data_IF_342403650308
#
_entry.id   IF_342403650308
#
_cell.length_a   1.000
_cell.length_b   1.000
_cell.length_c   1.000
_cell.angle_alpha   90.00
_cell.angle_beta   90.00
_cell.angle_gamma   90.00
#
_symmetry.space_group_name_H-M   'P 1'
#
loop_
_entity.id
_entity.type
_entity.pdbx_description
1 polymer ?
#
# COMPACT_ATOMS: atom_id res chain seq x y z
N UNK A 1 10.11 21.27 12.37
CA UNK A 1 8.23 21.34 12.36
C UNK A 1 8.05 21.18 10.72
N UNK A 2 8.24 20.53 10.18
CA UNK A 2 7.82 20.55 8.37
C UNK A 2 6.35 20.94 7.92
N UNK A 3 5.59 21.56 7.86
CA UNK A 3 4.31 21.85 7.18
C UNK A 3 4.46 21.30 5.65
N UNK A 4 3.23 19.89 5.73
CA UNK A 4 3.35 19.16 4.70
C UNK A 4 2.85 20.35 3.30
N UNK A 5 3.69 20.26 2.06
CA UNK A 5 3.36 21.02 1.27
C UNK A 5 2.20 20.42 0.43
N UNK A 6 1.39 21.15 -0.31
CA UNK A 6 0.40 20.79 -0.73
C UNK A 6 0.65 20.06 -2.11
N UNK A 7 1.44 20.28 -2.87
CA UNK A 7 2.35 19.81 -3.70
C UNK A 7 2.83 18.33 -3.58
N UNK A 8 3.66 17.94 -2.54
CA UNK A 8 3.86 16.52 -1.89
C UNK A 8 2.86 15.92 -1.56
N UNK A 9 1.46 16.39 -1.52
CA UNK A 9 0.17 15.85 -1.28
C UNK A 9 -0.41 15.34 -2.49
N UNK A 10 -0.35 16.00 -3.57
CA UNK A 10 -0.71 15.82 -4.90
C UNK A 10 0.20 14.77 -5.44
N UNK A 11 1.12 14.87 -5.51
CA UNK A 11 2.65 13.78 -5.94
C UNK A 11 2.39 12.46 -4.96
N UNK A 12 1.62 12.46 -4.16
CA UNK A 12 1.25 10.93 -2.87
C UNK A 12 -0.06 10.17 -3.37
N UNK A 13 -0.61 11.24 -3.76
CA UNK A 13 -1.98 10.97 -4.59
C UNK A 13 -2.01 10.16 -6.00
N UNK A 14 -1.44 10.92 -7.06
CA UNK A 14 -0.57 10.49 -8.04
C UNK A 14 -0.04 8.99 -7.73
N UNK A 15 0.59 8.81 -6.74
CA UNK A 15 1.71 7.52 -6.45
C UNK A 15 0.33 6.86 -6.48
N UNK A 16 -0.39 7.05 -5.31
CA UNK A 16 -1.52 6.41 -4.81
C UNK A 16 -2.28 5.73 -5.62
N UNK A 17 -2.56 6.73 -6.59
CA UNK A 17 -3.47 6.17 -8.21
C UNK A 17 -2.68 5.25 -8.75
N UNK A 18 -1.41 5.20 -9.38
CA UNK A 18 -0.74 4.59 -10.26
C UNK A 18 -0.64 3.29 -9.53
N UNK A 19 -0.15 3.27 -7.79
CA UNK A 19 -0.45 1.85 -7.16
C UNK A 19 -1.38 0.80 -7.16
N UNK A 20 -2.45 2.17 -7.35
CA UNK A 20 -4.25 1.48 -7.04
C UNK A 20 -4.05 0.86 -8.58
N UNK A 21 -4.09 1.17 -9.81
CA UNK A 21 -4.41 0.96 -10.97
C UNK A 21 -3.76 -0.18 -11.59
N UNK A 22 -2.32 -0.16 -11.06
CA UNK A 22 -2.01 -1.86 -11.49
C UNK A 22 -2.86 -2.77 -10.72
N UNK A 23 -3.25 -3.67 -11.49
CA UNK A 23 -3.38 -4.89 -10.91
C UNK A 23 -1.90 -6.24 -9.68
N UNK A 24 -2.61 -6.13 -9.14
CA UNK A 24 -1.84 -7.19 -8.15
C UNK A 24 -0.79 -8.02 -8.91
N UNK A 25 0.85 -8.44 -9.02
CA UNK A 25 0.99 -8.72 -9.42
C UNK A 25 1.00 -10.38 -8.58
N UNK A 26 0.72 -11.62 -9.43
CA UNK A 26 0.73 -12.40 -8.14
C UNK A 26 2.56 -12.84 -8.31
N UNK A 27 2.82 -12.78 -6.78
CA UNK A 27 4.27 -13.16 -6.57
C UNK A 27 4.48 -14.99 -7.32
N UNK A 28 3.53 -15.73 -7.00
CA UNK A 28 3.38 -17.48 -7.50
C UNK A 28 2.08 -17.46 -8.90
N UNK A 29 3.42 -17.61 -10.01
CA UNK A 29 2.59 -18.39 -11.09
C UNK A 29 1.52 -19.41 -10.96
N UNK A 30 0.47 -18.50 -11.98
CA UNK A 30 -0.71 -19.40 -11.67
C UNK A 30 -0.46 -20.81 -12.34
N UNK A 31 -0.01 -20.94 -13.48
CA UNK A 31 0.75 -22.71 -14.06
C UNK A 31 1.81 -23.23 -12.93
N UNK A 32 0.99 -24.43 -13.29
CA UNK A 32 2.07 -25.10 -12.03
C UNK A 32 3.16 -25.53 -13.46
N UNK A 33 3.53 -25.50 -14.03
CA UNK A 33 5.14 -25.49 -14.98
C UNK A 33 5.95 -24.13 -14.47
N UNK A 34 5.34 -23.27 -14.37
CA UNK A 34 6.02 -21.84 -14.23
C UNK A 34 6.60 -21.93 -12.63
N UNK A 35 5.53 -22.50 -11.95
CA UNK A 35 5.89 -23.01 -10.53
C UNK A 35 7.14 -23.58 -10.16
N UNK A 36 7.15 -24.89 -11.01
CA UNK A 36 8.15 -26.13 -10.92
C UNK A 36 9.30 -25.30 -11.54
N UNK A 37 9.19 -24.35 -11.77
CA UNK A 37 10.89 -23.79 -12.48
C UNK A 37 11.40 -22.74 -11.26
N UNK A 38 10.67 -22.64 -9.92
CA UNK A 38 11.35 -22.28 -9.32
C UNK A 38 11.83 -23.32 -8.08
N UNK A 39 12.99 -23.27 -6.89
CA UNK A 39 12.83 -23.93 -6.20
C UNK A 39 12.05 -23.58 -5.05
N UNK A 40 10.83 -24.56 -4.54
CA UNK A 40 9.46 -24.55 -3.80
C UNK A 40 9.80 -25.99 -2.71
N UNK A 41 9.66 -25.90 -1.82
CA UNK A 41 9.35 -26.80 -0.66
C UNK A 41 8.37 -26.78 -0.19
N UNK A 42 6.75 -25.54 -0.85
CA UNK A 42 5.73 -25.60 -0.31
C UNK A 42 4.52 -26.16 -0.44
N UNK A 43 3.84 -26.78 -0.05
CA UNK A 43 2.57 -27.32 -0.81
C UNK A 43 1.33 -26.71 -0.55
N UNK A 44 1.27 -25.35 0.13
CA UNK A 44 -0.12 -25.15 0.09
C UNK A 44 -0.68 -24.41 -0.57
N UNK A 45 -0.61 -24.37 -1.49
CA UNK A 45 -0.71 -22.67 -2.82
C UNK A 45 -1.68 -22.43 -2.61
N UNK A 46 -2.98 -23.57 -2.65
CA UNK A 46 -4.47 -23.13 -2.03
C UNK A 46 -4.78 -21.88 -1.36
N UNK A 47 -3.79 -22.01 -0.07
CA UNK A 47 -4.24 -21.26 1.05
C UNK A 47 -3.23 -19.89 1.15
N UNK A 48 -2.22 -19.73 0.29
CA UNK A 48 -1.38 -19.02 -0.42
C UNK A 48 -1.87 -17.58 -0.52
N UNK A 49 -2.23 -18.46 -2.20
CA UNK A 49 -3.31 -17.96 -2.86
C UNK A 49 -4.34 -16.42 -2.25
N UNK A 50 -4.64 -16.92 -1.45
CA UNK A 50 -5.42 -16.24 -0.06
C UNK A 50 -4.62 -14.56 0.59
N UNK A 51 -3.31 -14.95 0.41
CA UNK A 51 -2.56 -14.35 1.59
C UNK A 51 -1.54 -13.99 0.88
N UNK A 52 -1.58 -13.99 -0.36
CA UNK A 52 -0.36 -13.58 -0.96
C UNK A 52 0.46 -12.00 -1.03
N UNK A 53 -0.18 -11.54 -1.02
CA UNK A 53 0.03 -9.84 -0.24
C UNK A 53 0.58 -10.18 1.44
N UNK A 54 0.86 -10.86 1.88
CA UNK A 54 1.78 -10.81 3.00
C UNK A 54 3.27 -10.97 3.52
N UNK A 55 3.54 -11.17 2.66
CA UNK A 55 5.00 -11.11 2.39
C UNK A 55 5.65 -9.59 1.91
N UNK A 56 5.06 -8.35 1.04
CA UNK A 56 4.64 -7.41 0.75
C UNK A 56 4.39 -6.81 1.72
N UNK A 57 3.53 -6.96 2.79
CA UNK A 57 2.75 -6.07 3.79
C UNK A 57 3.78 -6.46 4.99
N UNK A 58 4.28 -7.25 5.37
CA UNK A 58 5.07 -7.79 6.54
C UNK A 58 7.05 -7.15 5.80
N UNK A 59 7.11 -6.81 4.62
CA UNK A 59 8.27 -6.38 4.47
C UNK A 59 7.90 -4.79 4.24
N UNK A 60 7.11 -4.16 4.17
CA UNK A 60 6.63 -2.68 3.90
C UNK A 60 6.32 -2.48 5.37
N UNK A 61 6.11 -2.95 6.19
CA UNK A 61 6.06 -2.81 7.93
C UNK A 61 6.89 -2.57 8.27
N UNK A 62 8.15 -3.92 8.48
CA UNK A 62 9.71 -3.46 8.53
C UNK A 62 10.51 -2.45 8.21
N UNK A 63 10.45 -1.99 7.22
CA UNK A 63 11.40 -0.88 6.64
C UNK A 63 9.95 0.39 7.19
N UNK A 64 9.01 0.34 7.67
CA UNK A 64 8.23 1.73 7.97
C UNK A 64 8.85 1.76 9.59
N UNK A 65 9.15 0.41 10.10
CA UNK A 65 9.48 0.99 11.80
C UNK A 65 10.37 1.64 12.05
N UNK A 66 11.30 1.20 11.89
CA UNK A 66 12.95 2.46 11.92
C UNK A 66 12.28 3.63 11.25
N UNK A 67 11.72 3.85 10.66
CA UNK A 67 11.27 5.12 10.17
C UNK A 67 10.06 6.08 11.14
N UNK A 68 9.11 5.15 11.62
CA UNK A 68 8.39 5.62 12.90
C UNK A 68 8.82 5.99 13.98
N UNK A 69 9.93 5.14 14.21
CA UNK A 69 11.09 5.25 15.64
C UNK A 69 11.51 6.54 15.62
N UNK A 70 11.57 7.09 14.39
CA UNK A 70 12.78 8.23 14.41
C UNK A 70 11.22 9.47 14.44
N UNK A 71 10.29 9.26 13.91
CA UNK A 71 9.05 10.92 13.10
C UNK A 71 8.20 9.64 13.66
N UNK A 72 7.24 9.64 15.07
CA UNK A 72 6.33 9.10 15.18
C UNK A 72 4.79 10.08 14.39
N UNK A 73 4.95 11.01 14.55
CA UNK A 73 4.14 12.45 13.65
C UNK A 73 3.82 12.00 12.68
N UNK A 74 4.60 11.41 11.49
CA UNK A 74 4.13 11.08 10.12
C UNK A 74 3.00 10.41 9.92
N UNK A 75 2.95 9.33 10.86
CA UNK A 75 2.16 8.06 10.34
C UNK A 75 0.50 9.26 11.21
N UNK A 76 0.25 9.58 12.56
CA UNK A 76 -0.07 10.54 12.76
C UNK A 76 -1.00 11.76 11.81
N UNK A 77 0.32 12.25 10.98
CA UNK A 77 -0.44 13.27 9.94
C UNK A 77 -1.05 12.63 8.56
N UNK A 78 -0.47 11.02 8.69
CA UNK A 78 -0.82 10.54 7.33
C UNK A 78 -2.65 10.77 7.53
N UNK A 79 -3.34 9.76 9.23
CA UNK A 79 -4.17 9.30 9.51
C UNK A 79 -5.21 10.25 10.00
N UNK A 80 -4.62 12.15 10.26
CA UNK A 80 -5.39 12.80 10.29
C UNK A 80 -6.02 13.57 9.02
N UNK A 81 -5.01 13.50 7.98
CA UNK A 81 -4.65 14.04 6.09
C UNK A 81 -5.76 13.29 5.81
N UNK A 82 -6.20 12.41 6.03
CA UNK A 82 -6.87 11.56 4.94
C UNK A 82 -8.30 11.63 5.44
N UNK A 83 -8.91 11.73 6.65
CA UNK A 83 -9.83 12.15 7.23
C UNK A 83 -10.31 13.53 7.11
N UNK A 84 -9.32 14.26 6.42
CA UNK A 84 -9.64 15.77 6.14
C UNK A 84 -9.77 15.54 5.02
N UNK A 85 -9.41 15.18 4.19
CA UNK A 85 -9.49 15.11 2.75
C UNK A 85 -10.58 14.48 2.14
N UNK A 86 -11.13 13.46 3.25
CA UNK A 86 -12.12 12.51 2.35
C UNK A 86 -13.55 13.06 2.83
N UNK A 87 -13.70 14.09 4.09
CA UNK A 87 -14.89 15.12 4.24
C UNK A 87 -15.00 16.46 3.21
N UNK A 88 -14.11 16.45 2.61
CA UNK A 88 -13.68 18.20 1.57
C UNK A 88 -14.02 16.94 0.36
N UNK A 89 -14.03 16.33 0.00
CA UNK A 89 -14.84 15.89 -1.19
C UNK A 89 -15.93 15.13 -1.41
N UNK A 90 -16.88 15.03 -0.09
CA UNK A 90 -18.10 15.04 0.26
C UNK A 90 -18.62 16.02 0.24
N UNK A 91 -18.13 16.89 0.63
CA UNK A 91 -19.19 18.35 0.46
C UNK A 91 -19.03 19.10 -1.03
N UNK A 92 -17.84 19.11 -1.97
CA UNK A 92 -17.77 19.54 -3.53
C UNK A 92 -18.80 18.44 -4.17
N UNK A 93 -19.41 17.47 -3.82
CA UNK A 93 -20.32 16.65 -4.18
C UNK A 93 -21.81 16.90 -4.40
N UNK A 94 -22.22 17.84 -3.18
CA UNK A 94 -23.02 18.17 -2.71
C UNK A 94 -23.65 19.58 -3.54
N UNK A 95 -23.38 20.18 -4.40
CA UNK A 95 -23.45 21.63 -4.89
C UNK A 95 -23.08 21.41 -6.62
N UNK A 96 -23.44 20.17 -6.88
CA UNK A 96 -23.53 19.86 -8.11
C UNK A 96 -24.93 19.28 -8.85
#
# INVERSE_FOLDING_TARGET
>A
MGKANIKDFETMCQWFKKLSNKKAMPLLPEKKDERLKRFTNFSLYHIMEKYEFLPNFLLQTEYLYPHLYQSPETLRQSYFNHHRFSSTQGATKNQM
#
